data_IF_486621281270
#
_entry.id   IF_486621281270
#
_cell.length_a   1.000
_cell.length_b   1.000
_cell.length_c   1.000
_cell.angle_alpha   90.00
_cell.angle_beta   90.00
_cell.angle_gamma   90.00
#
_symmetry.space_group_name_H-M   'P 1'
#
loop_
_entity.id
_entity.type
_entity.pdbx_description
1 polymer ?
#
# COMPACT_ATOMS: atom_id res chain seq x y z
N UNK A 1 -34.61 84.48 -12.15
CA UNK A 1 -35.49 84.68 -13.48
C UNK A 1 -35.19 82.86 -13.34
N UNK A 2 -36.37 82.00 -13.36
CA UNK A 2 -36.32 80.54 -13.68
C UNK A 2 -35.95 79.47 -13.26
N UNK A 3 -36.55 78.55 -12.13
CA UNK A 3 -36.97 77.55 -11.81
C UNK A 3 -36.51 76.49 -13.28
N UNK A 4 -36.15 75.39 -12.48
CA UNK A 4 -36.65 74.02 -12.53
C UNK A 4 -35.80 73.27 -11.88
N UNK A 5 -36.22 71.89 -10.91
CA UNK A 5 -37.00 70.83 -11.43
C UNK A 5 -36.15 69.59 -12.12
N UNK A 6 -35.45 68.69 -12.02
CA UNK A 6 -36.06 67.59 -12.18
C UNK A 6 -35.31 65.97 -11.20
N UNK A 7 -35.68 65.23 -10.57
CA UNK A 7 -35.23 63.93 -10.07
C UNK A 7 -35.02 63.06 -11.39
N UNK A 8 -33.69 62.56 -11.22
CA UNK A 8 -33.60 60.96 -12.21
C UNK A 8 -32.84 60.39 -10.63
N UNK A 9 -33.34 58.89 -10.28
CA UNK A 9 -32.84 58.17 -9.64
C UNK A 9 -31.98 57.32 -10.79
N UNK A 10 -30.62 56.76 -10.88
CA UNK A 10 -30.39 55.56 -11.14
C UNK A 10 -28.88 54.87 -10.98
N UNK A 11 -28.91 53.99 -9.53
CA UNK A 11 -28.63 52.83 -9.55
C UNK A 11 -26.73 52.31 -10.42
N UNK A 12 -26.08 52.43 -9.73
CA UNK A 12 -24.97 51.82 -9.79
C UNK A 12 -24.45 51.00 -10.33
N UNK A 13 -24.65 50.27 -11.69
CA UNK A 13 -24.08 49.33 -12.56
C UNK A 13 -22.89 48.69 -12.32
N UNK A 14 -22.95 47.81 -10.84
CA UNK A 14 -22.18 47.22 -11.06
C UNK A 14 -21.90 45.17 -12.04
N UNK A 15 -21.41 45.71 -13.42
CA UNK A 15 -21.34 44.90 -14.08
C UNK A 15 -21.03 43.05 -13.65
N UNK A 16 -22.08 42.40 -13.30
CA UNK A 16 -21.73 41.02 -12.72
C UNK A 16 -20.96 40.36 -14.14
N UNK A 17 -19.97 39.83 -14.24
CA UNK A 17 -19.22 39.10 -14.86
C UNK A 17 -19.45 37.80 -14.27
N UNK A 18 -20.55 37.26 -14.83
CA UNK A 18 -20.73 35.86 -14.81
C UNK A 18 -19.67 34.54 -15.42
N UNK A 19 -18.86 34.84 -14.51
CA UNK A 19 -17.87 33.70 -14.45
C UNK A 19 -18.78 31.94 -14.28
N UNK A 20 -19.18 31.76 -15.19
CA UNK A 20 -20.03 30.62 -14.93
C UNK A 20 -19.45 29.86 -15.75
N UNK A 21 -18.09 29.50 -14.57
CA UNK A 21 -17.22 27.82 -14.73
C UNK A 21 -18.68 26.96 -14.12
N UNK A 22 -19.08 26.52 -15.03
CA UNK A 22 -20.00 24.74 -15.10
C UNK A 22 -18.35 24.36 -14.46
N UNK A 23 -18.06 23.95 -13.47
CA UNK A 23 -17.90 22.77 -12.72
C UNK A 23 -19.17 22.10 -12.75
N UNK A 24 -18.86 21.21 -13.82
CA UNK A 24 -19.21 20.14 -13.35
C UNK A 24 -18.83 19.63 -12.15
N UNK A 25 -19.69 19.69 -11.00
CA UNK A 25 -18.97 18.62 -9.86
C UNK A 25 -19.50 17.67 -10.03
N UNK A 26 -19.06 16.63 -11.00
CA UNK A 26 -18.92 15.20 -11.20
C UNK A 26 -19.61 14.80 -9.43
N UNK A 27 -20.39 14.88 -9.07
CA UNK A 27 -20.62 13.98 -7.46
C UNK A 27 -19.17 13.19 -7.62
N UNK A 28 -18.11 12.91 -6.95
CA UNK A 28 -17.02 12.45 -6.47
C UNK A 28 -18.19 11.42 -5.86
N UNK A 29 -18.15 10.15 -6.39
CA UNK A 29 -18.25 8.72 -5.75
C UNK A 29 -17.74 8.81 -4.77
N UNK A 30 -17.48 8.06 -3.24
CA UNK A 30 -17.56 7.89 -2.22
C UNK A 30 -16.53 7.01 -2.53
N UNK A 31 -14.73 7.88 -2.17
CA UNK A 31 -13.57 6.85 -2.93
C UNK A 31 -13.75 5.49 -2.35
N UNK A 32 -14.12 4.87 -3.88
CA UNK A 32 -14.58 3.09 -3.63
C UNK A 32 -12.88 2.92 -2.88
N UNK A 33 -12.93 1.96 -2.01
CA UNK A 33 -11.52 1.40 -1.02
C UNK A 33 -10.47 1.06 -1.61
N UNK A 34 -10.36 1.15 -3.67
CA UNK A 34 -9.70 0.70 -4.75
C UNK A 34 -8.41 2.17 -4.68
N UNK A 35 -9.35 3.67 -3.71
CA UNK A 35 -8.39 4.72 -4.36
C UNK A 35 -7.36 4.97 -2.79
N UNK A 36 -7.25 3.52 -2.20
CA UNK A 36 -6.48 3.72 -0.51
C UNK A 36 -5.43 2.69 -0.88
N UNK A 37 -4.12 3.35 -0.69
CA UNK A 37 -3.03 2.03 -0.09
C UNK A 37 -2.35 2.42 -1.61
N UNK A 38 -1.20 1.60 -1.53
CA UNK A 38 -0.52 1.70 -3.01
C UNK A 38 -1.19 0.74 -4.38
N UNK A 39 -0.97 1.25 -5.13
CA UNK A 39 -1.30 0.57 -6.68
C UNK A 39 -0.38 -0.29 -7.13
N UNK A 40 -1.01 -1.41 -7.58
CA UNK A 40 -0.10 -2.53 -7.71
C UNK A 40 1.19 -2.33 -9.14
N UNK A 41 0.58 -1.07 -10.17
CA UNK A 41 1.75 -0.19 -10.40
C UNK A 41 2.89 0.43 -9.93
N UNK A 42 2.75 0.79 -8.62
CA UNK A 42 3.72 1.11 -7.92
C UNK A 42 4.36 0.35 -7.13
N UNK A 43 3.82 -0.79 -6.63
CA UNK A 43 4.27 -2.05 -6.35
C UNK A 43 5.48 -2.49 -7.32
N UNK A 44 5.25 -2.88 -8.28
CA UNK A 44 5.81 -3.12 -9.54
C UNK A 44 7.04 -2.43 -9.80
N UNK A 45 7.10 -1.11 -9.88
CA UNK A 45 7.81 -0.29 -10.22
C UNK A 45 9.08 -0.47 -8.91
N UNK A 46 8.72 0.04 -7.50
CA UNK A 46 9.09 -0.31 -6.64
C UNK A 46 9.89 -2.05 -6.47
N UNK A 47 9.55 -3.12 -6.80
CA UNK A 47 9.78 -4.13 -7.12
C UNK A 47 10.94 -4.67 -8.08
N UNK A 48 11.38 -3.63 -9.10
CA UNK A 48 12.11 -3.30 -10.33
C UNK A 48 13.42 -2.59 -9.81
N UNK A 49 12.89 -1.38 -8.91
CA UNK A 49 14.23 -0.61 -8.68
C UNK A 49 15.30 -0.90 -7.73
N UNK A 50 16.14 -1.53 -8.54
CA UNK A 50 17.15 -2.49 -7.44
C UNK A 50 18.17 -1.68 -6.90
N UNK A 51 18.33 -0.25 -7.59
CA UNK A 51 19.10 0.98 -6.64
C UNK A 51 18.34 1.33 -5.51
N UNK A 52 17.29 1.55 -5.48
CA UNK A 52 16.11 1.88 -4.84
C UNK A 52 15.97 0.70 -3.72
N UNK A 53 16.07 -0.80 -4.01
CA UNK A 53 16.78 -1.56 -2.99
C UNK A 53 17.35 -2.11 -2.29
N UNK A 54 18.37 -1.14 -3.26
CA UNK A 54 20.05 -1.32 -2.32
C UNK A 54 20.36 -0.32 -1.25
N UNK A 55 19.47 0.69 -1.12
CA UNK A 55 19.49 1.68 -0.57
C UNK A 55 18.31 1.72 0.62
N UNK A 56 17.67 1.01 -0.15
CA UNK A 56 16.27 0.09 1.28
C UNK A 56 17.06 -0.87 2.28
N UNK A 57 17.70 -1.66 1.96
CA UNK A 57 18.52 -3.24 2.33
C UNK A 57 19.44 -2.01 3.21
N UNK A 58 20.55 -0.93 3.06
CA UNK A 58 21.09 -0.16 4.31
C UNK A 58 20.32 0.25 5.18
N UNK A 59 19.36 1.18 4.79
CA UNK A 59 18.70 1.95 5.71
C UNK A 59 18.14 0.91 6.37
N UNK A 60 17.35 -0.53 5.93
CA UNK A 60 16.79 -1.19 6.93
C UNK A 60 17.37 -2.16 7.35
N UNK A 61 18.22 -2.59 7.81
CA UNK A 61 19.29 -3.71 7.57
C UNK A 61 18.57 -5.04 7.54
N UNK A 62 17.76 -4.94 5.97
CA UNK A 62 17.15 -6.15 6.14
C UNK A 62 17.65 -6.58 4.42
N UNK A 63 17.35 -7.53 3.95
CA UNK A 63 18.32 -8.72 2.66
C UNK A 63 17.02 -8.14 1.68
N UNK A 64 16.51 -7.09 1.37
CA UNK A 64 15.42 -6.76 0.67
C UNK A 64 15.78 -7.21 -1.02
N UNK A 65 17.52 -6.44 -0.93
CA UNK A 65 18.09 -6.58 -2.35
C UNK A 65 17.92 -8.11 -2.76
N UNK A 66 18.83 -8.84 -1.81
CA UNK A 66 19.82 -10.18 -2.38
C UNK A 66 18.94 -11.30 -1.76
N UNK A 67 17.84 -11.47 -1.15
CA UNK A 67 16.54 -11.88 -0.83
C UNK A 67 15.28 -11.63 -1.80
N UNK A 68 14.60 -12.06 -2.35
CA UNK A 68 13.26 -11.60 -3.70
C UNK A 68 12.10 -12.24 -2.76
N UNK A 69 12.32 -13.35 -1.92
CA UNK A 69 11.19 -13.44 -0.81
C UNK A 69 11.33 -12.36 0.03
N UNK A 70 11.82 -11.63 0.52
CA UNK A 70 11.65 -10.66 1.86
C UNK A 70 11.42 -9.60 1.08
N UNK A 71 12.01 -8.98 -0.42
CA UNK A 71 11.31 -8.48 -1.20
C UNK A 71 10.21 -8.04 -1.18
N UNK A 72 9.32 -9.79 -2.15
CA UNK A 72 7.91 -9.83 -2.49
C UNK A 72 7.33 -9.36 -1.20
N UNK A 73 8.23 -9.99 0.55
CA UNK A 73 7.18 -9.88 1.68
C UNK A 73 6.98 -8.48 1.74
N UNK A 74 8.03 -7.49 1.83
CA UNK A 74 8.08 -6.53 2.37
C UNK A 74 7.12 -5.92 1.46
N UNK A 75 6.98 -5.87 -0.13
CA UNK A 75 5.97 -5.05 -0.76
C UNK A 75 4.12 -5.23 -0.72
N UNK A 76 4.19 -6.57 0.24
CA UNK A 76 2.43 -7.49 0.70
C UNK A 76 2.23 -6.69 1.73
N UNK A 77 3.49 -6.61 2.86
CA UNK A 77 3.30 -5.51 3.98
C UNK A 77 2.78 -4.21 3.49
N UNK A 78 3.63 -3.64 2.64
CA UNK A 78 3.63 -2.39 2.71
C UNK A 78 2.20 -1.89 1.87
N UNK A 79 1.54 -2.83 0.91
CA UNK A 79 0.10 -2.55 0.39
C UNK A 79 -0.69 -2.91 1.51
N UNK A 80 -0.50 -3.59 2.38
CA UNK A 80 -1.79 -3.86 3.15
C UNK A 80 -1.82 -2.68 4.57
N UNK A 81 -0.46 -2.53 4.92
CA UNK A 81 -0.45 -1.49 5.97
C UNK A 81 -0.77 -0.13 5.32
N UNK A 82 -0.32 -0.11 4.05
CA UNK A 82 -1.17 1.58 3.68
C UNK A 82 -2.80 1.61 3.39
N UNK A 83 -3.11 0.22 3.01
CA UNK A 83 -4.45 0.54 3.59
C UNK A 83 -5.26 -0.14 4.53
N UNK A 84 -4.42 -0.69 5.85
CA UNK A 84 -4.93 -0.52 7.16
C UNK A 84 -5.10 1.04 8.15
N UNK A 85 -4.22 1.56 7.64
CA UNK A 85 -4.00 2.99 7.83
C UNK A 85 -4.75 4.07 7.07
N UNK A 86 -5.50 3.89 5.95
CA UNK A 86 -6.29 4.59 5.04
C UNK A 86 -4.65 5.56 4.06
N UNK A 87 -3.80 5.12 4.13
CA UNK A 87 -2.85 5.90 3.12
C UNK A 87 -3.06 5.76 2.06
N UNK A 88 -3.36 7.48 1.45
CA UNK A 88 -2.78 7.55 -0.03
C UNK A 88 -1.12 7.73 -0.51
N UNK A 89 -1.25 7.01 -1.24
CA UNK A 89 0.58 6.89 -2.02
C UNK A 89 -0.29 7.60 -3.24
N UNK A 90 0.65 8.80 -3.96
CA UNK A 90 0.52 9.53 -4.73
C UNK A 90 1.28 8.55 -6.17
N UNK A 91 2.21 8.93 -6.08
CA UNK A 91 3.04 8.58 -6.88
C UNK A 91 4.30 7.46 -6.45
N UNK A 92 5.20 7.44 -7.30
CA UNK A 92 6.49 6.02 -7.00
C UNK A 92 7.73 6.87 -5.92
N UNK A 93 7.62 8.49 -6.13
CA UNK A 93 8.68 8.99 -5.01
C UNK A 93 8.04 9.48 -3.69
N UNK A 94 6.52 9.37 -3.84
CA UNK A 94 5.99 9.67 -2.43
C UNK A 94 6.08 7.88 -1.98
N UNK A 95 5.73 6.43 -2.16
CA UNK A 95 6.23 5.52 -2.10
C UNK A 95 7.21 4.80 -1.70
N UNK A 96 8.74 5.71 -2.12
CA UNK A 96 10.05 5.47 -1.77
C UNK A 96 10.43 6.00 -0.43
N UNK A 97 9.77 7.32 -0.10
CA UNK A 97 10.30 8.03 0.97
C UNK A 97 9.43 7.02 2.18
N UNK A 98 7.88 7.20 1.66
CA UNK A 98 7.23 6.63 2.79
C UNK A 98 7.61 5.15 3.26
N UNK A 99 7.85 4.23 2.63
CA UNK A 99 8.40 2.79 2.86
C UNK A 99 9.80 3.20 3.12
N UNK A 100 10.86 3.69 3.09
CA UNK A 100 11.91 3.87 4.00
C UNK A 100 11.48 4.66 5.43
N UNK A 101 11.03 5.21 5.38
CA UNK A 101 10.41 6.22 6.59
C UNK A 101 9.82 5.06 7.72
N UNK A 102 8.88 3.98 7.03
CA UNK A 102 8.35 2.90 7.95
C UNK A 102 9.36 2.09 8.30
N UNK A 103 10.43 1.47 7.45
CA UNK A 103 11.89 0.33 7.50
C UNK A 103 13.18 1.42 8.46
N UNK A 104 12.74 2.18 8.71
CA UNK A 104 14.29 2.92 9.96
C UNK A 104 14.20 1.95 10.43
N UNK A 105 15.55 1.60 11.07
CA UNK A 105 15.85 1.15 12.15
C UNK A 105 15.16 1.48 13.78
N UNK A 106 15.04 1.03 14.46
CA UNK A 106 14.31 1.36 16.10
C UNK A 106 12.64 1.73 15.66
N UNK A 107 12.40 1.73 14.68
CA UNK A 107 10.74 2.31 14.35
C UNK A 107 9.55 0.74 14.76
N UNK A 108 8.99 1.15 15.54
CA UNK A 108 7.46 0.03 15.63
C UNK A 108 6.89 -0.58 14.62
N UNK A 109 7.07 0.51 13.19
CA UNK A 109 6.26 -0.24 12.12
C UNK A 109 7.30 -1.37 11.57
N UNK A 110 8.83 -0.87 11.57
CA UNK A 110 9.62 -2.29 10.97
C UNK A 110 9.67 -3.37 12.03
N UNK A 111 9.29 -3.16 12.93
CA UNK A 111 9.16 -4.46 14.03
C UNK A 111 7.93 -5.34 13.77
N UNK A 112 7.00 -4.62 13.31
CA UNK A 112 5.69 -5.06 12.48
C UNK A 112 5.70 -5.92 11.39
N UNK A 113 6.92 -5.31 10.51
CA UNK A 113 7.29 -5.89 9.70
C UNK A 113 8.34 -7.31 10.10
N UNK A 114 9.09 -7.27 10.78
CA UNK A 114 9.42 -8.68 11.37
C UNK A 114 8.75 -9.74 11.72
N UNK A 115 7.89 -9.01 12.53
CA UNK A 115 6.49 -9.87 13.38
C UNK A 115 6.02 -10.70 12.08
N UNK A 116 5.63 -10.23 10.92
CA UNK A 116 4.85 -10.53 10.05
C UNK A 116 5.89 -11.40 8.84
N UNK A 117 7.12 -11.50 8.53
CA UNK A 117 7.96 -12.39 8.34
C UNK A 117 7.82 -13.42 9.08
N UNK A 118 7.97 -13.83 10.25
CA UNK A 118 7.95 -14.68 11.04
C UNK A 118 6.58 -15.30 11.16
N UNK A 119 5.84 -15.00 10.72
CA UNK A 119 4.21 -15.79 10.71
C UNK A 119 4.24 -16.04 9.21
N UNK A 120 4.82 -15.82 8.35
CA UNK A 120 5.30 -16.62 6.83
C UNK A 120 6.12 -17.47 7.56
N UNK A 121 7.15 -17.31 8.10
CA UNK A 121 8.10 -18.70 8.68
C UNK A 121 7.36 -20.41 9.13
N UNK A 122 6.42 -19.55 10.12
CA UNK A 122 6.03 -20.52 11.09
C UNK A 122 4.83 -21.49 10.38
N UNK A 123 4.21 -20.51 9.27
CA UNK A 123 3.05 -21.20 8.62
C UNK A 123 3.59 -22.44 7.44
N UNK A 124 4.93 -21.92 6.99
CA UNK A 124 5.69 -22.49 6.26
C UNK A 124 6.13 -23.94 7.15
N UNK A 125 6.66 -23.62 8.10
CA UNK A 125 7.11 -24.71 9.06
C UNK A 125 5.89 -26.00 9.44
N UNK A 126 5.07 -25.34 9.72
CA UNK A 126 4.20 -25.79 10.70
C UNK A 126 3.21 -26.81 8.74
N UNK A 127 3.47 -26.24 7.70
CA UNK A 127 2.95 -26.82 6.41
C UNK A 127 4.06 -27.85 6.55
N UNK A 128 5.18 -27.87 6.47
CA UNK A 128 6.66 -28.90 5.97
C UNK A 128 6.17 -29.89 6.81
N UNK A 129 6.21 -30.04 8.30
CA UNK A 129 6.11 -30.59 9.52
C UNK A 129 4.80 -31.78 8.98
N UNK A 130 3.56 -30.91 9.01
CA UNK A 130 2.40 -31.46 8.51
C UNK A 130 2.69 -32.95 7.38
N UNK A 131 3.46 -32.34 6.15
CA UNK A 131 3.51 -33.29 5.02
C UNK A 131 4.38 -34.22 5.46
N UNK A 132 5.38 -33.93 6.29
CA UNK A 132 6.57 -35.05 6.73
C UNK A 132 6.04 -35.96 7.43
N UNK A 133 5.17 -35.66 8.36
CA UNK A 133 4.64 -36.74 9.66
C UNK A 133 3.05 -37.73 8.63
N UNK A 134 2.70 -36.75 8.07
CA UNK A 134 1.51 -37.77 6.85
C UNK A 134 2.44 -38.51 6.32
N UNK A 135 3.16 -38.33 5.67
CA UNK A 135 4.35 -39.10 4.62
C UNK A 135 4.92 -40.13 5.73
N UNK A 136 5.61 -40.11 6.35
CA UNK A 136 5.82 -40.88 7.59
C UNK A 136 4.73 -42.10 8.14
N UNK A 137 4.13 -41.62 8.21
CA UNK A 137 2.19 -42.64 8.57
C UNK A 137 1.85 -43.37 7.81
N UNK A 138 2.18 -42.60 6.09
CA UNK A 138 1.85 -43.49 4.90
C UNK A 138 2.64 -44.40 4.55
N UNK A 139 4.10 -44.54 5.15
CA UNK A 139 5.16 -45.55 5.23
C UNK A 139 5.23 -46.47 5.76
N UNK A 140 4.59 -46.52 7.40
CA UNK A 140 4.50 -47.44 8.23
C UNK A 140 3.58 -47.80 7.85
N UNK A 141 2.14 -47.64 7.90
CA UNK A 141 0.80 -48.60 7.11
C UNK A 141 1.23 -49.75 6.29
N UNK A 142 2.04 -49.10 5.20
CA UNK A 142 3.11 -49.73 3.67
C UNK A 142 3.69 -50.93 4.47
N UNK A 143 4.24 -50.93 5.42
CA UNK A 143 5.43 -51.38 5.68
C UNK A 143 4.69 -53.38 6.87
N UNK A 144 3.87 -52.50 7.14
CA UNK A 144 2.88 -53.73 8.62
C UNK A 144 2.04 -54.56 7.77
N UNK A 145 2.04 -54.44 6.39
CA UNK A 145 0.90 -54.99 5.88
C UNK A 145 1.64 -55.98 4.93
N UNK A 146 2.90 -56.13 4.74
CA UNK A 146 3.72 -57.84 4.52
C UNK A 146 4.66 -58.25 5.41
N UNK A 147 3.55 -59.09 6.27
CA UNK A 147 3.95 -60.55 7.19
C UNK A 147 3.32 -61.69 6.13
N UNK A 148 4.50 -61.96 5.81
CA UNK A 148 4.65 -63.40 5.23
C UNK A 148 4.32 -65.19 6.56
N UNK A 149 3.25 -64.93 5.97
CA UNK A 149 2.42 -66.78 6.62
C UNK A 149 3.58 -67.96 6.57
#
# INVERSE_FOLDING_TARGET
MHSAISCVTKQRKTQKTEVRHRTEQTAAAPPTQTEMGVTRELLSQLYQDNGYMTSLERIANLAVRTNFAVRRNLLFWFQYYCQSHAKRVKDIADAKDYLANLMRPGSNTRAHFMAYQNQIYEKQYQARTQTQNKGAMAHESSVAGHRPS
#
